data_IF_820759836806
#
_entry.id   IF_820759836806
#
_cell.length_a   1.000
_cell.length_b   1.000
_cell.length_c   1.000
_cell.angle_alpha   90.00
_cell.angle_beta   90.00
_cell.angle_gamma   90.00
#
_symmetry.space_group_name_H-M   'P 1'
#
loop_
_entity.id
_entity.type
_entity.pdbx_description
1 polymer ?
#
# COMPACT_ATOMS: atom_id res chain seq x y z
N UNK A 1 -0.50 -21.58 7.99
CA UNK A 1 -0.84 -20.72 7.96
C UNK A 1 0.13 -19.66 7.03
N UNK A 2 -0.01 -19.08 5.76
CA UNK A 2 0.89 -18.51 5.29
C UNK A 2 0.64 -16.93 5.96
N UNK A 3 1.60 -16.25 6.49
CA UNK A 3 1.16 -14.60 7.85
C UNK A 3 1.14 -13.67 6.26
N UNK A 4 0.20 -13.29 6.91
CA UNK A 4 -0.22 -11.65 5.82
C UNK A 4 1.32 -10.65 6.43
N UNK A 5 1.70 -10.56 4.34
CA UNK A 5 2.59 -9.58 4.94
C UNK A 5 2.82 -8.35 4.77
N UNK A 6 3.17 -7.66 5.69
CA UNK A 6 2.97 -6.11 5.87
C UNK A 6 3.84 -5.17 5.40
N UNK A 7 3.72 -4.64 4.18
CA UNK A 7 4.42 -3.53 3.61
C UNK A 7 4.03 -1.88 3.90
N UNK A 8 4.95 -1.18 4.04
CA UNK A 8 5.30 0.18 4.37
C UNK A 8 5.62 0.50 3.19
N UNK A 9 4.78 2.18 2.64
CA UNK A 9 5.72 2.49 1.76
C UNK A 9 5.53 4.19 1.82
N UNK A 10 6.10 4.83 1.15
CA UNK A 10 6.39 6.56 0.93
C UNK A 10 6.81 6.90 -0.75
N UNK A 11 5.60 8.17 -0.40
CA UNK A 11 5.68 8.52 -1.82
C UNK A 11 5.42 10.13 -1.99
N UNK A 12 6.01 11.34 -2.95
CA UNK A 12 5.48 12.10 -3.03
C UNK A 12 4.50 12.36 -4.67
N UNK A 13 4.40 11.36 -4.95
CA UNK A 13 3.41 11.33 -5.87
C UNK A 13 2.00 11.57 -5.47
N UNK A 14 1.32 12.21 -6.69
CA UNK A 14 0.05 12.24 -5.99
C UNK A 14 -0.96 11.15 -6.08
N UNK A 15 -2.03 11.17 -5.03
CA UNK A 15 -2.43 10.10 -4.25
C UNK A 15 -3.21 9.05 -5.42
N UNK A 16 -4.17 9.58 -6.29
CA UNK A 16 -4.77 8.98 -7.79
C UNK A 16 -3.82 8.64 -8.24
N UNK A 17 -2.85 9.18 -9.11
CA UNK A 17 -1.73 8.14 -9.62
C UNK A 17 -0.96 7.22 -9.02
N UNK A 18 0.04 7.71 -7.58
CA UNK A 18 0.28 6.63 -6.90
C UNK A 18 -0.73 5.21 -6.73
N UNK A 19 -2.40 5.49 -6.35
CA UNK A 19 -3.26 4.17 -6.23
C UNK A 19 -3.03 3.35 -7.29
N UNK A 20 -3.27 4.31 -8.71
CA UNK A 20 -3.48 3.32 -9.79
C UNK A 20 -2.18 3.08 -10.47
N UNK A 21 -1.45 3.58 -10.22
CA UNK A 21 0.25 2.74 -10.41
C UNK A 21 0.39 1.36 -9.87
N UNK A 22 0.10 1.60 -8.74
CA UNK A 22 -0.05 0.41 -7.57
C UNK A 22 -1.06 -0.79 -8.20
N UNK A 23 -2.42 -0.13 -8.88
CA UNK A 23 -3.01 -1.52 -9.40
C UNK A 23 -2.88 -2.32 -10.37
N UNK A 24 -2.55 -1.01 -11.47
CA UNK A 24 -1.52 -1.14 -12.83
C UNK A 24 -0.45 -2.58 -12.62
N UNK A 25 0.48 -2.35 -11.31
CA UNK A 25 1.67 -2.97 -11.22
C UNK A 25 1.48 -4.85 -10.63
N UNK A 26 0.39 -4.14 -9.79
CA UNK A 26 -0.51 -5.57 -9.47
C UNK A 26 -0.99 -6.53 -10.17
N UNK A 27 -1.99 -5.67 -11.06
CA UNK A 27 -2.55 -6.60 -12.68
C UNK A 27 -1.66 -6.99 -13.04
N UNK A 28 -0.50 -6.02 -13.58
CA UNK A 28 0.18 -7.00 -14.24
C UNK A 28 1.13 -8.11 -14.04
N UNK A 29 1.28 -8.21 -12.79
CA UNK A 29 2.09 -9.33 -11.97
C UNK A 29 0.82 -10.58 -11.47
N UNK A 30 -0.12 -10.31 -12.10
CA UNK A 30 -1.35 -11.67 -12.59
C UNK A 30 -1.87 -11.39 -11.03
N UNK A 31 -2.00 -10.46 -9.81
CA UNK A 31 -2.45 -10.53 -8.62
C UNK A 31 -3.87 -9.74 -8.81
N UNK A 32 -4.42 -9.08 -8.03
CA UNK A 32 -5.49 -8.57 -7.42
C UNK A 32 -5.43 -7.91 -6.34
N UNK A 33 -6.37 -6.72 -6.52
CA UNK A 33 -6.96 -5.71 -5.17
C UNK A 33 -7.97 -6.30 -4.36
N UNK A 34 -7.83 -7.02 -3.10
CA UNK A 34 -8.98 -7.25 -2.17
C UNK A 34 -10.09 -6.07 -1.72
N UNK A 35 -9.23 -5.05 -1.95
CA UNK A 35 -9.58 -3.73 -0.80
C UNK A 35 -8.81 -2.41 -0.74
N UNK A 36 -9.34 -1.41 -0.56
CA UNK A 36 -8.60 -0.04 -0.29
C UNK A 36 -9.33 0.52 0.62
N UNK A 37 -8.38 1.32 1.47
CA UNK A 37 -9.23 2.22 2.28
C UNK A 37 -8.13 3.34 2.84
N UNK A 38 -9.11 4.49 2.31
CA UNK A 38 -8.51 5.71 2.56
C UNK A 38 -8.95 6.36 4.05
N UNK A 39 -7.87 6.69 4.64
CA UNK A 39 -7.85 7.38 5.58
C UNK A 39 -7.98 8.63 6.16
N UNK A 40 -7.10 8.93 5.53
CA UNK A 40 -6.89 10.87 5.08
C UNK A 40 -6.55 10.84 3.70
N UNK A 41 -6.33 12.35 3.78
CA UNK A 41 -5.08 12.85 2.28
C UNK A 41 -3.59 12.23 2.29
N UNK A 42 -3.51 11.98 3.25
CA UNK A 42 -2.24 11.65 4.00
C UNK A 42 -1.77 10.37 3.91
N UNK A 43 -3.20 9.01 3.49
CA UNK A 43 -2.42 7.73 3.96
C UNK A 43 -3.98 6.65 3.35
N UNK A 44 -3.08 5.76 2.60
CA UNK A 44 -3.56 4.73 2.12
C UNK A 44 -3.62 3.85 2.40
N UNK A 45 -4.49 2.34 2.76
CA UNK A 45 -4.10 1.10 3.06
C UNK A 45 -4.86 0.32 1.69
N UNK A 46 -4.03 -0.95 1.29
CA UNK A 46 -4.24 -1.30 -0.13
C UNK A 46 -4.37 -2.78 0.35
N UNK A 47 -5.04 -3.47 0.64
CA UNK A 47 -5.12 -5.25 0.67
C UNK A 47 -4.92 -6.04 -0.85
N UNK A 48 -4.10 -6.47 -0.89
CA UNK A 48 -3.62 -7.28 -2.29
C UNK A 48 -3.01 -8.36 -2.11
N UNK A 49 -3.24 -9.23 -3.21
CA UNK A 49 -3.33 -11.08 -3.84
C UNK A 49 -2.48 -11.01 -4.60
N UNK A 50 -1.39 -11.68 -4.30
CA UNK A 50 -0.30 -12.30 -5.93
C UNK A 50 0.38 -13.75 -5.11
N UNK A 51 1.15 -14.12 -6.02
CA UNK A 51 2.36 -15.36 -5.81
C UNK A 51 3.19 -14.80 -4.73
N UNK A 52 3.79 -15.58 -4.05
CA UNK A 52 4.51 -14.89 -3.08
C UNK A 52 5.94 -14.72 -3.66
N UNK A 53 6.20 -15.34 -4.62
CA UNK A 53 7.37 -15.66 -5.61
C UNK A 53 7.43 -13.86 -6.53
N UNK A 54 6.46 -13.20 -6.62
CA UNK A 54 5.97 -11.91 -7.52
C UNK A 54 6.18 -10.43 -6.30
N UNK A 55 6.25 -11.08 -5.16
CA UNK A 55 6.38 -9.68 -4.10
C UNK A 55 7.27 -9.06 -4.40
N UNK A 56 8.83 -9.64 -4.39
CA UNK A 56 10.07 -8.90 -4.90
C UNK A 56 10.03 -8.26 -6.66
N UNK A 57 9.09 -8.44 -7.35
CA UNK A 57 8.85 -7.64 -8.91
C UNK A 57 8.35 -6.74 -8.10
N UNK A 58 7.12 -6.99 -7.67
CA UNK A 58 5.66 -5.60 -7.31
C UNK A 58 6.75 -4.59 -6.56
N UNK A 59 7.76 -4.83 -5.41
CA UNK A 59 8.34 -3.78 -4.84
C UNK A 59 9.74 -3.17 -5.37
N UNK A 60 10.62 -4.09 -6.38
CA UNK A 60 11.08 -3.00 -7.36
C UNK A 60 10.39 -2.05 -8.60
N UNK A 61 9.42 -2.65 -8.68
CA UNK A 61 8.64 -1.84 -9.57
C UNK A 61 7.90 -0.54 -9.33
N UNK A 62 7.31 -0.70 -8.06
CA UNK A 62 6.91 0.44 -7.02
C UNK A 62 8.30 1.21 -6.93
N UNK A 63 9.32 0.86 -6.02
CA UNK A 63 10.19 1.88 -5.61
C UNK A 63 11.52 2.66 -7.45
N UNK A 64 11.32 1.64 -8.40
CA UNK A 64 11.24 2.60 -10.03
C UNK A 64 10.07 3.48 -10.44
N UNK A 65 9.18 2.83 -9.89
CA UNK A 65 7.68 4.02 -10.18
C UNK A 65 7.89 5.57 -8.75
N UNK A 66 9.07 5.27 -7.99
CA UNK A 66 9.02 6.53 -7.06
C UNK A 66 8.09 6.65 -5.68
N UNK A 67 7.94 5.22 -5.46
CA UNK A 67 7.43 4.77 -4.10
C UNK A 67 8.09 4.12 -3.51
N UNK A 68 8.43 4.68 -2.74
CA UNK A 68 9.71 3.71 -1.58
C UNK A 68 9.12 2.74 -0.76
N UNK A 69 9.77 1.23 -0.96
CA UNK A 69 8.79 0.50 -0.11
C UNK A 69 9.77 0.21 0.86
N UNK A 70 9.13 0.04 2.43
CA UNK A 70 10.07 -0.74 2.83
C UNK A 70 9.64 -2.17 3.51
N UNK A 71 9.92 -3.34 3.23
CA UNK A 71 10.10 -4.78 3.68
C UNK A 71 10.14 -5.13 4.97
N UNK A 72 9.72 -5.49 6.09
CA UNK A 72 9.58 -6.30 7.56
C UNK A 72 10.87 -7.65 6.98
N UNK A 73 11.60 -7.58 7.74
CA UNK A 73 12.92 -8.48 7.48
C UNK A 73 12.09 -9.85 7.45
N UNK A 74 11.15 -10.11 8.37
CA UNK A 74 10.18 -11.38 8.61
C UNK A 74 9.76 -12.22 7.77
N UNK A 75 9.20 -11.75 6.60
CA UNK A 75 8.19 -11.91 5.99
C UNK A 75 8.46 -12.98 4.90
N UNK A 76 9.88 -13.31 4.24
CA UNK A 76 9.90 -13.87 3.17
C UNK A 76 10.28 -15.01 3.49
N UNK A 77 10.50 -15.92 5.14
CA UNK A 77 11.52 -17.10 5.17
C UNK A 77 10.13 -18.12 4.69
N UNK A 78 10.19 -19.03 3.63
CA UNK A 78 9.83 -20.32 3.95
C UNK A 78 8.52 -20.64 3.09
N UNK A 79 7.33 -19.48 2.67
CA UNK A 79 6.61 -19.57 1.49
C UNK A 79 6.95 -20.10 0.25
N UNK A 80 5.69 -20.71 -0.77
CA UNK A 80 5.84 -21.53 -1.58
C UNK A 80 6.20 -20.78 -2.70
N UNK A 81 6.81 -20.24 -3.48
CA UNK A 81 7.16 -19.27 -4.69
C UNK A 81 5.87 -18.99 -5.09
N UNK A 82 4.90 -20.24 -5.68
CA UNK A 82 3.28 -20.29 -6.62
C UNK A 82 2.31 -20.10 -5.44
N UNK A 83 2.50 -20.23 -3.89
CA UNK A 83 1.50 -20.15 -3.51
C UNK A 83 1.01 -19.10 -3.24
N UNK A 84 -0.26 -18.23 -3.61
CA UNK A 84 -1.20 -17.15 -3.44
C UNK A 84 -0.78 -16.91 -1.89
N UNK A 85 -0.26 -15.82 -1.79
CA UNK A 85 -0.04 -14.76 -0.28
C UNK A 85 -0.69 -12.97 -0.29
N UNK A 86 -1.36 -12.86 0.27
CA UNK A 86 -2.15 -11.90 0.94
C UNK A 86 -0.98 -10.88 1.50
N UNK A 87 -1.28 -9.57 0.84
CA UNK A 87 -0.04 -8.54 1.41
C UNK A 87 -1.13 -7.36 1.76
N UNK A 88 -0.66 -6.38 2.88
CA UNK A 88 -1.50 -4.83 2.79
C UNK A 88 -0.37 -4.48 2.77
N UNK A 89 -0.51 -2.99 1.77
CA UNK A 89 0.41 -1.90 1.64
C UNK A 89 -0.19 -0.77 2.02
N UNK A 90 0.66 -0.28 3.42
CA UNK A 90 0.07 0.88 3.84
C UNK A 90 1.22 1.98 3.26
N UNK A 91 0.42 3.26 2.83
CA UNK A 91 1.35 4.28 1.52
C UNK A 91 0.97 5.71 2.42
N UNK A 92 2.05 6.20 2.57
CA UNK A 92 1.99 7.53 3.11
C UNK A 92 2.50 8.44 2.15
N UNK A 93 2.04 9.26 1.68
CA UNK A 93 2.15 10.53 0.99
C UNK A 93 2.18 11.17 1.37
N UNK A 94 3.09 11.92 0.93
CA UNK A 94 4.08 13.62 1.25
C UNK A 94 3.60 14.66 0.64
N UNK A 95 3.51 15.73 1.24
CA UNK A 95 2.30 17.07 0.23
C UNK A 95 2.66 17.81 1.49
N UNK A 96 2.75 18.65 1.21
CA UNK A 96 3.72 20.00 1.13
C UNK A 96 2.08 21.39 2.25
N UNK A 97 1.06 20.58 1.78
CA UNK A 97 -0.48 21.00 1.87
C UNK A 97 -0.65 20.77 3.18
N UNK A 98 -1.38 21.28 4.13
CA UNK A 98 -1.85 21.19 5.53
C UNK A 98 -2.69 20.18 5.72
N UNK A 99 -2.21 19.03 6.24
CA UNK A 99 -3.65 18.59 6.61
C UNK A 99 -4.84 18.64 6.84
N UNK A 100 -5.96 18.23 6.25
CA UNK A 100 -7.35 18.21 6.13
C UNK A 100 -7.83 18.21 7.35
N UNK A 101 -8.03 18.75 8.00
CA UNK A 101 -8.23 18.92 9.51
C UNK A 101 -9.88 19.44 9.82
N UNK A 102 -10.28 18.39 9.79
CA UNK A 102 -11.73 17.94 10.59
C UNK A 102 -12.23 19.24 11.31
N UNK A 103 -13.02 20.57 10.66
CA UNK A 103 -13.75 21.11 11.42
C UNK A 103 -14.71 20.51 12.56
N UNK A 104 -14.01 20.23 13.90
CA UNK A 104 -15.42 19.92 14.45
C UNK A 104 -16.32 20.96 14.96
N UNK A 105 -17.59 20.64 14.59
CA UNK A 105 -17.89 22.06 15.03
C UNK A 105 -17.92 22.14 16.43
N UNK A 106 -18.21 23.30 17.10
CA UNK A 106 -18.46 23.44 18.92
C UNK A 106 -19.63 23.37 18.92
N UNK A 107 -20.07 22.30 19.86
CA UNK A 107 -20.79 21.88 20.39
C UNK A 107 -21.32 22.85 21.33
N UNK A 108 -22.71 23.40 21.00
CA UNK A 108 -23.28 24.35 22.00
C UNK A 108 -24.03 23.76 22.85
N UNK A 109 -23.15 23.46 23.99
CA UNK A 109 -23.56 23.55 25.50
C UNK A 109 -24.06 24.35 26.20
N UNK A 110 -25.68 23.99 25.98
CA UNK A 110 -26.72 24.87 27.26
C UNK A 110 -26.31 26.08 28.00
#
# INVERSE_FOLDING_TARGET
MSGILMLSAVTRRERKDATSFVFDTVNRLGGWIDDVQMYSNIMNTIRLTLAAGAYPALIAALREGGIAVDEPETGANGANASAERMATLQITFIHDEPDLKREIPAVPGY
#
